data_IF_079423004393
#
_entry.id   IF_079423004393
#
_cell.length_a   1.000
_cell.length_b   1.000
_cell.length_c   1.000
_cell.angle_alpha   90.00
_cell.angle_beta   90.00
_cell.angle_gamma   90.00
#
_symmetry.space_group_name_H-M   'P 1'
#
loop_
_entity.id
_entity.type
_entity.pdbx_description
1 polymer ?
#
# COMPACT_ATOMS: atom_id res chain seq x y z
N UNK A 1 16.37 2.00 4.95
CA UNK A 1 14.82 2.04 4.08
C UNK A 1 14.54 3.40 3.92
N UNK A 2 13.80 4.26 3.73
CA UNK A 2 13.45 5.59 3.54
C UNK A 2 12.73 5.72 5.13
N UNK A 3 13.47 6.70 5.92
CA UNK A 3 13.00 6.85 7.24
C UNK A 3 11.37 7.87 6.90
N UNK A 4 10.38 7.34 6.79
CA UNK A 4 9.16 8.25 6.54
C UNK A 4 8.77 8.16 8.57
N UNK A 5 8.38 9.45 8.45
CA UNK A 5 7.70 9.31 10.38
C UNK A 5 6.70 8.54 10.39
N UNK A 6 6.39 7.95 11.55
CA UNK A 6 4.71 6.96 11.88
C UNK A 6 3.85 7.79 11.26
N UNK A 7 3.77 8.67 11.16
CA UNK A 7 2.30 9.60 10.80
C UNK A 7 1.91 9.06 9.08
N UNK A 8 3.44 9.18 8.60
CA UNK A 8 3.34 8.60 6.99
C UNK A 8 2.38 7.59 6.87
N UNK A 9 1.10 8.23 6.12
CA UNK A 9 0.13 7.18 5.39
C UNK A 9 0.45 6.80 3.93
N UNK A 10 0.11 5.90 3.35
CA UNK A 10 0.98 5.18 2.15
C UNK A 10 -0.62 5.20 1.43
N UNK A 11 -1.23 6.13 0.88
CA UNK A 11 -2.37 5.65 -0.08
C UNK A 11 -1.96 4.92 -1.40
N UNK A 12 -2.91 4.20 -1.52
CA UNK A 12 -2.48 2.83 -2.93
C UNK A 12 -3.81 3.27 -4.07
N UNK A 13 -3.07 3.39 -5.24
CA UNK A 13 -3.67 3.76 -6.20
C UNK A 13 -4.29 2.20 -6.74
N UNK A 14 -5.75 2.24 -6.40
CA UNK A 14 -5.69 0.39 -6.67
C UNK A 14 -6.04 -0.02 -8.19
N UNK A 15 -5.59 1.02 -9.67
CA UNK A 15 -5.71 0.46 -10.80
C UNK A 15 -4.42 0.41 -11.07
N UNK A 16 -4.08 -0.75 -12.37
CA UNK A 16 -2.61 -0.64 -12.84
C UNK A 16 -2.41 0.87 -13.70
N UNK A 17 -1.34 1.18 -13.11
CA UNK A 17 -0.33 2.21 -13.43
C UNK A 17 0.80 1.82 -14.72
N UNK A 18 0.91 2.47 -15.44
CA UNK A 18 1.66 2.24 -15.89
C UNK A 18 3.36 2.75 -15.62
N UNK A 19 4.26 1.98 -15.40
CA UNK A 19 5.53 2.08 -15.47
C UNK A 19 6.40 3.14 -15.86
N UNK A 20 5.72 3.57 -16.99
CA UNK A 20 6.57 4.55 -17.84
C UNK A 20 6.39 6.14 -17.21
N UNK A 21 5.23 6.09 -16.80
CA UNK A 21 4.40 7.21 -15.88
C UNK A 21 5.90 7.83 -15.22
N UNK A 22 5.95 9.04 -14.99
CA UNK A 22 7.01 9.66 -13.94
C UNK A 22 6.19 10.11 -13.55
N UNK A 23 7.00 11.45 -12.97
CA UNK A 23 6.51 12.58 -11.82
C UNK A 23 4.62 12.88 -12.33
N UNK A 24 4.87 13.86 -13.33
CA UNK A 24 3.37 14.42 -13.78
C UNK A 24 2.65 13.25 -13.69
N UNK A 25 2.59 12.32 -14.47
CA UNK A 25 1.78 10.78 -14.48
C UNK A 25 1.16 10.92 -13.11
N UNK A 26 2.20 10.26 -12.17
CA UNK A 26 1.90 10.00 -10.95
C UNK A 26 1.09 11.21 -10.17
N UNK A 27 1.66 11.92 -10.34
CA UNK A 27 1.32 13.26 -9.40
C UNK A 27 -0.38 13.54 -9.93
N UNK A 28 -0.88 13.59 -11.00
CA UNK A 28 -1.71 13.73 -11.58
C UNK A 28 -2.97 12.84 -11.08
N UNK A 29 -2.65 11.12 -10.97
CA UNK A 29 -3.21 10.27 -10.19
C UNK A 29 -3.19 10.75 -8.82
N UNK A 30 -2.39 11.22 -7.99
CA UNK A 30 -2.36 11.15 -6.73
C UNK A 30 -3.19 12.24 -6.24
N UNK A 31 -3.27 13.24 -7.41
CA UNK A 31 -3.76 14.61 -6.82
C UNK A 31 -5.68 14.25 -7.50
N UNK A 32 -5.46 13.76 -8.66
CA UNK A 32 -6.88 13.76 -9.30
C UNK A 32 -8.05 12.78 -9.18
N UNK A 33 -6.91 11.14 -9.11
CA UNK A 33 -7.76 9.80 -9.03
C UNK A 33 -8.13 9.75 -7.20
N UNK A 34 -7.05 9.96 -6.77
CA UNK A 34 -7.04 9.66 -5.46
C UNK A 34 -7.29 10.77 -4.71
N UNK A 35 -7.67 12.14 -5.25
CA UNK A 35 -7.94 13.17 -4.31
C UNK A 35 -7.29 13.40 -3.25
N UNK A 36 -5.91 13.54 -3.06
CA UNK A 36 -5.20 13.76 -1.87
C UNK A 36 -4.42 15.01 -2.66
N UNK A 37 -3.21 15.72 -1.30
CA UNK A 37 -2.49 16.44 -2.02
C UNK A 37 -1.07 15.58 -2.12
N UNK A 38 -0.16 15.83 -3.35
CA UNK A 38 0.78 15.08 -3.15
C UNK A 38 2.23 15.69 -2.50
N UNK A 39 1.85 16.99 -2.50
CA UNK A 39 2.76 17.67 -1.29
C UNK A 39 2.48 17.26 0.10
N UNK A 40 1.47 16.62 0.48
CA UNK A 40 1.65 16.52 1.85
C UNK A 40 2.59 16.20 2.60
N UNK A 41 3.51 15.20 2.20
CA UNK A 41 4.94 14.63 2.74
C UNK A 41 4.34 12.92 3.16
N UNK A 42 2.99 12.21 2.20
CA UNK A 42 2.58 10.98 2.09
C UNK A 42 3.12 10.73 1.37
N UNK A 43 3.07 9.16 1.21
CA UNK A 43 3.56 8.19 -0.01
C UNK A 43 1.84 7.86 -1.05
N UNK A 44 2.55 7.64 -1.94
CA UNK A 44 1.20 7.43 -3.11
C UNK A 44 2.03 6.08 -3.88
N UNK A 45 1.41 4.76 -3.38
CA UNK A 45 1.86 3.73 -4.45
C UNK A 45 0.94 2.87 -5.44
N UNK A 46 1.76 3.00 -6.19
CA UNK A 46 1.64 2.61 -8.07
C UNK A 46 2.09 1.17 -7.73
N UNK A 47 1.10 0.45 -8.55
CA UNK A 47 1.61 -1.09 -8.79
C UNK A 47 1.11 -0.99 -10.42
N UNK A 48 2.12 -2.08 -11.26
CA UNK A 48 1.81 -2.61 -12.65
C UNK A 48 0.64 -3.54 -12.76
N UNK A 49 0.31 -3.79 -13.68
CA UNK A 49 -0.77 -4.64 -14.11
C UNK A 49 -0.42 -6.26 -13.75
N UNK A 50 0.99 -6.33 -14.23
CA UNK A 50 1.16 -7.69 -13.91
C UNK A 50 2.11 -7.96 -12.38
N UNK A 51 1.71 -6.87 -11.50
CA UNK A 51 2.25 -7.09 -10.00
C UNK A 51 4.02 -7.15 -9.80
N UNK A 52 4.34 -6.99 -10.40
CA UNK A 52 5.77 -7.34 -10.73
C UNK A 52 7.28 -6.15 -10.44
N UNK A 53 6.43 -4.92 -10.45
CA UNK A 53 7.27 -3.54 -10.07
C UNK A 53 5.97 -2.64 -9.99
N UNK A 54 6.64 -2.11 -8.58
CA UNK A 54 5.85 -0.89 -7.95
C UNK A 54 6.51 0.34 -8.22
N UNK A 55 5.99 1.66 -8.33
CA UNK A 55 6.34 2.92 -7.77
C UNK A 55 5.98 3.55 -6.54
N UNK A 56 6.53 4.45 -5.58
CA UNK A 56 6.19 5.79 -4.86
C UNK A 56 6.38 6.72 -5.71
N UNK A 57 5.37 7.32 -5.05
CA UNK A 57 5.39 9.11 -5.41
C UNK A 57 5.15 9.31 -3.92
N UNK A 58 6.70 10.55 -3.75
CA UNK A 58 5.91 11.26 -2.40
C UNK A 58 7.16 12.67 -2.42
N UNK A 59 6.64 14.18 -2.16
CA UNK A 59 7.23 14.81 -1.79
C UNK A 59 7.91 15.01 -0.52
N UNK A 60 9.63 15.32 -0.64
CA UNK A 60 9.97 15.40 0.62
C UNK A 60 10.17 16.59 2.09
N UNK A 61 9.83 17.43 1.56
CA UNK A 61 9.92 18.66 1.54
C UNK A 61 10.60 20.09 0.64
N UNK A 62 11.28 19.32 0.02
CA UNK A 62 12.42 19.89 -1.39
C UNK A 62 11.75 19.44 -2.94
N UNK A 63 11.59 18.14 -2.79
CA UNK A 63 11.05 17.96 -4.45
C UNK A 63 10.59 16.90 -4.02
N UNK A 64 9.75 16.29 -5.28
CA UNK A 64 9.32 15.05 -6.24
C UNK A 64 10.31 14.18 -5.82
N UNK A 65 10.29 12.62 -5.50
CA UNK A 65 10.77 11.40 -5.39
C UNK A 65 10.13 10.63 -5.75
N UNK A 66 10.92 9.51 -6.80
CA UNK A 66 9.81 8.23 -7.11
C UNK A 66 11.21 7.29 -7.04
N UNK A 67 10.62 6.40 -5.87
CA UNK A 67 10.91 5.15 -5.75
C UNK A 67 10.02 4.38 -6.72
N UNK A 68 11.47 3.79 -7.69
CA UNK A 68 11.29 2.17 -8.05
C UNK A 68 11.61 1.19 -7.67
N UNK A 69 11.09 -0.12 -7.68
CA UNK A 69 11.01 -1.38 -7.21
C UNK A 69 10.59 -2.30 -8.43
N UNK A 70 11.23 -3.37 -9.13
CA UNK A 70 10.51 -4.56 -9.45
C UNK A 70 11.16 -5.39 -8.98
N UNK A 71 10.80 -6.64 -8.06
CA UNK A 71 10.66 -7.81 -7.90
C UNK A 71 11.69 -8.90 -8.85
N UNK A 72 12.63 -9.34 -8.74
CA UNK A 72 13.91 -10.39 -9.79
C UNK A 72 12.73 -11.27 -9.61
N UNK A 73 12.05 -11.93 -8.69
CA UNK A 73 11.02 -13.12 -8.30
C UNK A 73 9.69 -13.13 -7.73
N UNK A 74 8.50 -13.37 -7.85
CA UNK A 74 7.22 -13.59 -7.13
C UNK A 74 6.57 -12.00 -7.78
N UNK A 75 5.14 -12.00 -7.15
CA UNK A 75 4.47 -10.60 -7.59
C UNK A 75 3.94 -10.13 -6.26
N UNK A 76 4.10 -8.63 -6.17
CA UNK A 76 3.61 -7.86 -5.03
C UNK A 76 2.13 -8.01 -4.54
N UNK A 77 2.08 -8.49 -3.60
CA UNK A 77 0.44 -9.13 -3.29
C UNK A 77 -0.16 -8.20 -3.91
N UNK A 78 -1.53 -8.88 -3.63
CA UNK A 78 -2.94 -8.44 -4.82
C UNK A 78 -3.81 -7.06 -4.08
N UNK A 79 -3.92 -6.15 -4.21
CA UNK A 79 -5.03 -5.17 -3.98
C UNK A 79 -5.88 -5.35 -4.28
N UNK A 80 -7.08 -5.98 -3.66
CA UNK A 80 -8.42 -5.94 -4.02
C UNK A 80 -9.31 -4.89 -4.26
N UNK A 81 -9.26 -4.75 -6.24
CA UNK A 81 -9.90 -3.67 -6.62
C UNK A 81 -11.68 -3.38 -6.08
N UNK A 82 -12.27 -4.41 -5.61
CA UNK A 82 -13.73 -4.49 -5.32
C UNK A 82 -13.69 -3.76 -3.96
N UNK A 83 -12.82 -3.28 -3.25
CA UNK A 83 -12.82 -2.84 -1.81
C UNK A 83 -13.24 -1.56 -1.77
N UNK A 84 -14.26 -1.00 -1.45
CA UNK A 84 -14.98 -0.21 -1.82
C UNK A 84 -14.22 1.26 -1.23
N UNK A 85 -13.80 0.71 0.01
CA UNK A 85 -12.66 1.88 0.46
C UNK A 85 -11.33 2.55 -0.10
N UNK A 86 -10.81 3.74 0.80
CA UNK A 86 -9.81 3.37 0.29
C UNK A 86 -8.40 2.64 1.20
N UNK A 87 -8.03 2.09 0.10
CA UNK A 87 -6.75 1.19 0.80
C UNK A 87 -5.11 1.99 1.51
N UNK A 88 -5.29 2.48 2.79
CA UNK A 88 -4.05 3.38 3.04
C UNK A 88 -3.09 2.63 3.62
N UNK A 89 -2.06 1.93 3.84
CA UNK A 89 -1.09 1.29 4.56
C UNK A 89 -0.21 1.73 5.32
N UNK A 90 0.15 1.43 6.62
CA UNK A 90 0.92 1.75 7.31
C UNK A 90 2.49 1.45 7.18
N UNK A 91 2.95 2.42 7.82
CA UNK A 91 4.64 1.80 7.33
C UNK A 91 5.08 0.77 7.51
N UNK A 92 4.49 -0.09 8.03
CA UNK A 92 5.04 -1.44 8.63
C UNK A 92 4.29 -2.53 8.02
N UNK A 93 3.16 -2.08 7.46
CA UNK A 93 2.45 -2.75 6.21
C UNK A 93 3.04 -2.26 4.78
N UNK A 94 3.08 -1.64 4.74
CA UNK A 94 4.51 -0.88 3.51
C UNK A 94 5.70 -1.44 3.51
N UNK A 95 6.50 -1.43 4.20
CA UNK A 95 7.74 -2.15 4.52
C UNK A 95 7.44 -3.55 3.95
N UNK A 96 6.81 -4.35 4.68
CA UNK A 96 6.17 -6.06 4.47
C UNK A 96 5.57 -5.94 2.96
N UNK A 97 4.78 -5.50 2.24
CA UNK A 97 4.48 -5.44 0.66
C UNK A 97 5.81 -4.90 -0.03
N UNK A 98 6.92 -3.77 0.78
CA UNK A 98 7.72 -3.51 -0.57
C UNK A 98 8.68 -4.66 -0.43
N UNK A 99 9.30 -5.28 0.37
CA UNK A 99 10.12 -6.59 0.60
C UNK A 99 9.18 -8.23 -0.13
N UNK A 100 8.45 -7.54 -1.02
CA UNK A 100 7.49 -8.89 -1.41
C UNK A 100 6.65 -9.64 -0.75
N UNK A 101 6.53 -9.54 0.60
CA UNK A 101 6.19 -10.64 1.30
C UNK A 101 4.58 -10.81 0.98
N UNK A 102 3.92 -11.85 1.07
CA UNK A 102 2.85 -12.67 0.80
C UNK A 102 1.87 -12.22 1.95
N UNK A 103 0.99 -11.01 1.52
CA UNK A 103 0.38 -10.36 2.61
C UNK A 103 -1.08 -11.42 3.03
N UNK A 104 -0.85 -12.56 2.23
CA UNK A 104 -2.22 -13.31 2.58
C UNK A 104 -1.89 -13.86 3.77
N UNK A 105 -0.97 -14.07 4.51
CA UNK A 105 -0.66 -14.07 5.50
C UNK A 105 -0.54 -13.71 6.57
N UNK A 106 -1.20 -12.05 6.28
CA UNK A 106 -1.75 -10.82 6.86
C UNK A 106 -2.39 -11.30 7.48
N UNK A 107 -3.21 -12.37 7.86
CA UNK A 107 -4.69 -12.63 8.94
C UNK A 107 -4.09 -13.68 9.65
N UNK A 108 -2.61 -14.02 10.17
CA UNK A 108 -2.38 -14.44 11.53
C UNK A 108 -2.90 -13.44 12.67
N UNK A 109 -4.82 -13.20 12.71
CA UNK A 109 -5.57 -12.43 13.40
C UNK A 109 -4.33 -11.90 14.36
N UNK A 110 -4.70 -10.39 14.93
CA UNK A 110 -4.38 -10.23 15.84
C UNK A 110 -4.91 -10.48 16.86
N UNK A 111 -3.65 -10.65 18.06
CA UNK A 111 -4.31 -11.15 19.04
C UNK A 111 -5.93 -10.62 19.56
N UNK A 112 -6.35 -9.87 19.19
CA UNK A 112 -7.30 -8.99 19.72
C UNK A 112 -8.67 -9.91 18.88
N UNK A 113 -8.18 -10.50 17.57
CA UNK A 113 -9.05 -10.88 16.83
C UNK A 113 -9.21 -12.30 17.21
N UNK A 114 -8.23 -13.24 17.27
CA UNK A 114 -7.99 -14.40 17.69
C UNK A 114 -9.09 -14.72 19.34
N UNK A 115 -9.41 -13.55 19.87
CA UNK A 115 -9.89 -13.66 21.15
C UNK A 115 -11.22 -13.59 20.95
N UNK A 116 -11.63 -12.86 20.25
CA UNK A 116 -12.80 -12.30 19.72
C UNK A 116 -13.50 -13.52 18.85
N UNK A 117 -13.15 -14.54 18.01
CA UNK A 117 -13.22 -15.75 17.25
C UNK A 117 -13.23 -17.09 18.23
N UNK A 118 -12.23 -16.76 19.22
CA UNK A 118 -12.04 -17.90 20.01
C UNK A 118 -13.49 -17.47 21.56
N UNK A 119 -14.10 -15.89 21.21
CA UNK A 119 -15.61 -16.62 22.45
C UNK A 119 -16.70 -16.64 21.76
N UNK A 120 -16.84 -16.12 20.44
CA UNK A 120 -17.32 -16.55 19.57
C UNK A 120 -17.88 -17.96 19.40
N UNK A 121 -16.82 -18.76 19.41
CA UNK A 121 -16.87 -20.38 19.41
C UNK A 121 -17.14 -20.82 20.25
N UNK A 122 -16.87 -20.53 21.13
CA UNK A 122 -17.28 -21.06 22.80
C UNK A 122 -18.65 -20.59 22.71
N UNK A 123 -19.06 -19.52 22.54
CA UNK A 123 -20.53 -19.08 22.29
C UNK A 123 -21.93 -20.08 21.18
N UNK A 124 -20.97 -20.82 20.81
CA UNK A 124 -21.66 -21.72 19.38
C UNK A 124 -21.80 -23.36 20.25
N UNK A 125 -21.11 -23.74 20.66
CA UNK A 125 -21.04 -24.98 21.84
C UNK A 125 -21.16 -25.22 23.21
N UNK A 126 -22.46 -24.15 23.56
CA UNK A 126 -23.31 -23.99 24.88
C UNK A 126 -24.36 -23.87 24.20
#
# INVERSE_FOLDING_TARGET
MLSFNRRTKIYVYKEPTDMRESYDGLFYKAKKLLKKDPFSGHLFLFINKRRTSCKCLYYDGTGLVIVAKRLEEGLFSRINPLYKKEVVLTQAEFSLFFEGANLEKRFIESPIEIKKVARKLKALNL
#
